data_IF_322573096096
#
_entry.id   IF_322573096096
#
_cell.length_a   1.000
_cell.length_b   1.000
_cell.length_c   1.000
_cell.angle_alpha   90.00
_cell.angle_beta   90.00
_cell.angle_gamma   90.00
#
_symmetry.space_group_name_H-M   'P 1'
#
loop_
_entity.id
_entity.type
_entity.pdbx_description
1 polymer ?
#
# COMPACT_ATOMS: atom_id res chain seq x y z
N UNK A 1 -8.75 -26.71 -2.42
CA UNK A 1 -9.70 -25.92 -2.12
C UNK A 1 -8.97 -24.77 -1.39
N UNK A 2 -8.59 -23.77 -2.38
CA UNK A 2 -7.52 -22.42 -1.95
C UNK A 2 -8.69 -21.70 -0.77
N UNK A 3 -7.69 -20.93 0.11
CA UNK A 3 -8.77 -20.94 1.61
C UNK A 3 -8.87 -19.55 1.40
N UNK A 4 -9.92 -19.38 0.99
CA UNK A 4 -10.89 -17.64 0.64
C UNK A 4 -9.94 -17.20 1.97
N UNK A 5 -8.81 -16.08 1.86
CA UNK A 5 -8.73 -15.22 3.12
C UNK A 5 -9.44 -13.97 2.92
N UNK A 6 -10.25 -13.84 4.52
CA UNK A 6 -11.26 -12.63 4.38
C UNK A 6 -11.19 -11.30 4.23
N UNK A 7 -11.65 -10.55 4.30
CA UNK A 7 -11.31 -9.26 4.03
C UNK A 7 -10.68 -8.42 5.37
N UNK A 8 -11.18 -8.93 6.95
CA UNK A 8 -10.51 -8.54 8.22
C UNK A 8 -9.45 -9.06 7.81
N UNK A 9 -8.54 -10.12 7.64
CA UNK A 9 -7.30 -11.21 7.64
C UNK A 9 -6.27 -10.51 6.73
N UNK A 10 -7.56 -10.05 4.92
CA UNK A 10 -6.41 -9.01 4.19
C UNK A 10 -6.05 -7.78 4.83
N UNK A 11 -6.89 -7.41 6.07
CA UNK A 11 -6.25 -5.33 6.48
C UNK A 11 -5.55 -6.10 7.40
N UNK A 12 -4.96 -7.36 8.11
CA UNK A 12 -4.06 -7.17 8.89
C UNK A 12 -2.79 -7.67 8.48
N UNK A 13 -3.05 -8.14 7.05
CA UNK A 13 -1.87 -8.61 6.57
C UNK A 13 -1.73 -7.11 5.36
N UNK A 14 -2.09 -6.26 5.24
CA UNK A 14 -1.70 -5.09 4.94
C UNK A 14 -1.26 -4.04 6.16
N UNK A 15 -1.19 -4.36 7.16
CA UNK A 15 -0.65 -3.64 8.15
C UNK A 15 0.80 -4.08 8.30
N UNK A 16 0.85 -5.57 7.94
CA UNK A 16 2.60 -5.95 8.35
C UNK A 16 2.61 -5.77 6.69
N UNK A 17 2.51 -5.72 5.74
CA UNK A 17 3.15 -5.04 4.40
C UNK A 17 3.80 -3.63 4.99
N UNK A 18 2.98 -2.85 4.99
CA UNK A 18 3.42 -1.23 5.10
C UNK A 18 4.08 -0.58 6.19
N UNK A 19 3.84 -1.21 7.13
CA UNK A 19 5.03 -1.27 8.54
C UNK A 19 5.67 -2.39 9.24
N UNK A 20 6.51 -2.43 9.94
CA UNK A 20 7.35 -3.00 10.78
C UNK A 20 6.65 -2.84 12.40
N UNK A 21 6.40 -3.95 13.17
CA UNK A 21 6.26 -4.24 14.11
C UNK A 21 6.92 -4.49 15.22
N UNK A 22 7.00 -3.97 16.83
CA UNK A 22 8.00 -4.94 18.04
C UNK A 22 6.97 -5.98 17.95
N UNK A 23 7.45 -7.14 19.02
CA UNK A 23 6.79 -8.29 19.42
C UNK A 23 5.01 -8.36 20.00
N UNK A 24 5.14 -7.06 20.67
CA UNK A 24 3.94 -6.47 21.43
C UNK A 24 2.43 -5.94 19.75
N UNK A 25 3.17 -6.07 18.62
CA UNK A 25 2.52 -5.31 17.46
C UNK A 25 2.34 -4.10 17.30
N UNK A 26 3.31 -3.08 18.06
CA UNK A 26 3.02 -2.11 18.03
C UNK A 26 4.01 -1.38 16.69
N UNK A 27 3.67 -0.34 15.96
CA UNK A 27 4.33 0.08 15.05
C UNK A 27 5.88 0.53 15.06
N UNK A 28 6.83 0.41 14.68
CA UNK A 28 7.99 1.12 14.53
C UNK A 28 8.39 2.20 13.19
N UNK A 29 8.34 1.17 11.99
CA UNK A 29 8.79 2.06 10.75
C UNK A 29 7.71 1.97 10.09
N UNK A 30 7.70 2.68 8.83
CA UNK A 30 7.26 2.44 7.96
C UNK A 30 8.24 1.11 6.62
N UNK A 31 7.74 -0.06 6.38
CA UNK A 31 8.33 -1.05 6.15
C UNK A 31 8.90 -0.86 4.89
N UNK A 32 9.84 0.13 4.01
CA UNK A 32 10.50 -0.61 3.33
C UNK A 32 11.48 -0.95 2.80
N UNK A 33 11.88 -1.68 1.51
CA UNK A 33 12.69 -2.37 1.59
C UNK A 33 14.21 -2.71 1.40
N UNK A 34 14.31 -1.34 1.42
CA UNK A 34 15.60 -0.84 1.87
C UNK A 34 16.20 -0.94 3.37
N UNK A 35 15.24 -0.82 4.37
CA UNK A 35 15.61 -0.67 5.89
C UNK A 35 15.25 0.80 6.33
N UNK A 36 15.52 1.49 5.64
CA UNK A 36 15.78 3.05 5.96
C UNK A 36 14.17 3.59 6.35
N UNK A 37 13.27 3.00 6.14
CA UNK A 37 11.76 3.83 5.94
C UNK A 37 11.67 4.04 7.27
N UNK A 38 10.99 5.48 7.06
CA UNK A 38 10.44 6.99 8.17
C UNK A 38 9.47 6.10 9.36
N UNK A 39 9.98 6.76 10.57
CA UNK A 39 8.99 6.11 11.77
C UNK A 39 7.41 6.06 11.15
N UNK A 40 7.11 4.85 11.68
CA UNK A 40 5.67 4.64 11.14
C UNK A 40 4.42 6.11 11.58
N UNK A 41 3.17 5.50 11.10
CA UNK A 41 2.11 7.00 11.80
C UNK A 41 1.77 6.16 13.32
N UNK A 42 1.70 7.48 13.84
CA UNK A 42 0.98 7.42 15.45
C UNK A 42 0.08 6.64 15.87
N UNK A 43 -0.57 6.64 15.11
CA UNK A 43 -2.17 5.86 14.85
C UNK A 43 -2.28 5.38 13.27
N UNK A 44 -2.94 4.19 13.25
CA UNK A 44 -3.48 3.57 12.15
C UNK A 44 -4.58 2.64 12.62
N UNK A 45 -5.66 2.97 12.01
CA UNK A 45 -7.32 2.44 12.08
C UNK A 45 -7.69 2.00 10.48
N UNK A 46 -7.42 0.85 10.50
CA UNK A 46 -8.01 -0.25 9.03
C UNK A 46 -9.05 -0.70 9.46
N UNK A 47 -10.03 0.04 8.61
CA UNK A 47 -11.46 -1.15 9.10
C UNK A 47 -11.92 -1.42 7.13
N UNK A 48 -13.32 -2.56 7.60
CA UNK A 48 -13.37 -3.75 6.68
C UNK A 48 -15.17 -3.31 6.73
N UNK A 49 -15.97 -4.25 5.94
CA UNK A 49 -17.34 -4.45 6.29
C UNK A 49 -17.90 -5.21 7.82
N UNK A 50 -16.43 -6.27 7.73
CA UNK A 50 -16.64 -7.50 8.81
C UNK A 50 -16.26 -6.65 10.20
N UNK A 51 -14.54 -6.32 10.34
CA UNK A 51 -14.47 -5.57 11.29
C UNK A 51 -13.67 -4.17 11.40
N UNK A 52 -12.89 -3.83 11.96
CA UNK A 52 -11.31 -2.92 12.16
C UNK A 52 -10.11 -3.23 13.01
N UNK A 53 -9.39 -2.45 12.87
CA UNK A 53 -8.18 -2.85 13.28
C UNK A 53 -7.59 -1.46 13.91
N UNK A 54 -6.93 -1.49 15.22
CA UNK A 54 -6.31 -0.13 15.60
C UNK A 54 -4.99 -0.87 15.36
N UNK A 55 -3.77 0.03 15.01
CA UNK A 55 -2.35 0.28 15.76
C UNK A 55 -1.64 1.41 16.03
N UNK A 56 -0.53 1.12 16.85
CA UNK A 56 -0.03 2.59 17.53
C UNK A 56 1.13 2.26 17.62
N UNK A 57 2.16 3.18 17.07
CA UNK A 57 3.48 3.23 17.34
C UNK A 57 3.92 3.07 19.10
N UNK A 58 4.98 2.69 18.97
CA UNK A 58 5.48 2.06 20.20
C UNK A 58 5.80 2.90 21.14
N UNK A 59 5.47 4.39 20.54
CA UNK A 59 6.21 5.46 21.52
C UNK A 59 5.27 6.56 21.78
N UNK A 60 3.64 6.09 21.51
CA UNK A 60 2.44 6.80 21.75
C UNK A 60 2.02 6.21 23.67
N UNK A 61 1.87 7.43 24.36
CA UNK A 61 1.90 7.17 25.66
C UNK A 61 0.67 6.67 26.01
N UNK A 62 0.56 5.29 26.91
CA UNK A 62 -0.61 4.36 27.42
C UNK A 62 -1.94 5.01 27.23
N UNK A 63 -1.97 6.55 28.50
CA UNK A 63 -3.62 7.05 28.25
C UNK A 63 -3.67 7.71 27.38
N UNK A 64 -2.69 7.99 25.78
CA UNK A 64 -3.45 8.34 25.03
C UNK A 64 -3.98 6.90 24.22
N UNK A 65 -3.19 5.69 24.09
CA UNK A 65 -3.49 4.79 23.11
C UNK A 65 -4.68 4.50 24.22
N UNK A 66 -5.39 4.32 25.18
CA UNK A 66 -6.18 3.84 25.88
C UNK A 66 -7.67 4.72 25.32
N UNK A 67 -7.26 6.04 25.33
CA UNK A 67 -8.53 6.74 24.75
C UNK A 67 -8.77 6.82 23.43
N UNK A 68 -7.68 6.34 22.61
CA UNK A 68 -7.69 6.15 21.12
C UNK A 68 -8.71 4.90 20.95
N UNK A 69 -8.58 3.60 21.84
CA UNK A 69 -9.17 2.10 22.22
C UNK A 69 -10.66 2.05 22.15
N UNK A 70 -11.12 3.15 23.11
CA UNK A 70 -12.12 3.33 23.75
C UNK A 70 -13.07 4.11 22.00
N UNK A 71 -12.47 5.57 21.65
CA UNK A 71 -13.08 5.73 20.50
C UNK A 71 -13.24 4.65 19.49
N UNK A 72 -12.33 4.07 19.33
CA UNK A 72 -12.07 3.07 18.03
C UNK A 72 -13.15 1.67 18.24
N UNK A 73 -13.27 1.48 19.12
CA UNK A 73 -14.53 0.60 19.94
C UNK A 73 -15.71 0.77 19.59
N UNK A 74 -16.38 2.52 19.26
CA UNK A 74 -17.79 2.82 19.28
C UNK A 74 -17.57 3.33 17.92
N UNK A 75 -16.88 3.51 16.81
CA UNK A 75 -16.62 3.54 15.58
C UNK A 75 -17.08 2.28 14.68
N UNK A 76 -18.12 3.18 13.62
CA UNK A 76 -18.94 2.56 12.91
C UNK A 76 -18.65 1.57 11.91
N UNK A 77 -17.94 0.43 11.85
CA UNK A 77 -17.54 -0.45 10.74
C UNK A 77 -18.17 -0.96 9.18
N UNK A 78 -18.42 0.82 8.66
CA UNK A 78 -19.09 0.16 7.65
C UNK A 78 -18.37 1.00 6.41
N UNK A 79 -17.72 0.46 5.08
CA UNK A 79 -17.37 1.06 3.80
C UNK A 79 -18.52 1.57 3.25
N UNK A 80 -19.72 1.97 3.27
CA UNK A 80 -20.71 2.71 2.90
C UNK A 80 -19.86 3.84 2.55
N UNK A 81 -20.83 4.97 1.59
CA UNK A 81 -20.35 6.01 0.65
C UNK A 81 -19.66 7.11 2.15
N UNK A 82 -19.64 6.64 3.11
CA UNK A 82 -18.30 7.86 4.03
C UNK A 82 -16.56 7.04 4.06
N UNK A 83 -16.16 7.96 2.91
CA UNK A 83 -14.17 7.61 2.64
C UNK A 83 -13.61 7.70 3.98
N UNK A 84 -14.29 7.93 5.21
CA UNK A 84 -13.70 8.48 6.09
C UNK A 84 -14.51 8.41 7.42
N UNK A 85 -13.35 7.61 8.46
CA UNK A 85 -14.26 7.52 9.56
C UNK A 85 -14.78 8.50 10.51
N UNK A 86 -16.36 7.93 11.27
CA UNK A 86 -16.55 9.22 11.57
C UNK A 86 -16.48 9.93 12.73
N UNK A 87 -15.69 9.31 13.21
CA UNK A 87 -14.96 9.77 14.79
C UNK A 87 -13.36 10.45 13.98
N UNK A 88 -13.19 10.17 13.46
CA UNK A 88 -11.88 10.82 12.63
C UNK A 88 -10.93 12.22 13.55
N UNK A 89 -12.13 13.03 13.82
CA UNK A 89 -11.70 14.38 14.73
C UNK A 89 -11.49 14.23 15.93
N UNK A 90 -12.45 12.80 16.39
CA UNK A 90 -11.98 12.41 18.00
C UNK A 90 -10.55 11.92 17.84
N UNK A 91 -9.96 10.69 17.08
CA UNK A 91 -9.02 10.71 16.68
C UNK A 91 -7.93 11.63 16.77
N UNK A 92 -8.26 12.68 15.94
CA UNK A 92 -7.05 13.87 15.82
C UNK A 92 -7.11 14.89 16.54
N UNK A 93 -8.34 14.66 17.74
CA UNK A 93 -8.06 15.47 18.45
C UNK A 93 -7.21 15.30 19.88
N UNK A 94 -7.50 13.56 20.25
CA UNK A 94 -6.77 12.68 20.61
C UNK A 94 -5.21 13.04 20.80
N UNK A 95 -4.42 12.74 19.53
CA UNK A 95 -3.40 12.67 19.06
C UNK A 95 -2.60 14.29 18.79
N UNK A 96 -3.28 15.23 18.80
CA UNK A 96 -3.38 16.79 18.64
C UNK A 96 -3.06 17.01 19.94
N UNK A 97 -3.69 16.58 20.99
CA UNK A 97 -3.51 17.21 22.88
C UNK A 97 -1.91 16.91 23.16
N UNK A 98 -1.68 15.47 22.60
CA UNK A 98 -0.15 14.52 22.61
C UNK A 98 0.77 15.54 21.74
N UNK A 99 0.54 15.20 20.55
CA UNK A 99 1.85 16.13 19.78
C UNK A 99 1.14 16.68 18.43
N UNK A 100 1.91 18.19 17.75
CA UNK A 100 0.85 18.53 16.27
C UNK A 100 0.54 17.18 15.05
N UNK A 101 0.16 17.29 14.57
CA UNK A 101 -0.34 16.25 13.58
C UNK A 101 0.34 16.70 12.26
N UNK A 102 1.45 15.96 11.84
CA UNK A 102 2.43 16.57 10.40
C UNK A 102 1.65 15.79 9.22
N UNK A 103 0.44 14.84 9.21
CA UNK A 103 -0.17 14.31 7.98
C UNK A 103 -1.45 13.35 8.39
N UNK A 104 -2.38 13.25 7.91
CA UNK A 104 -3.07 12.35 7.74
C UNK A 104 -3.31 11.82 6.37
N UNK A 105 -3.62 10.43 5.96
CA UNK A 105 -3.41 9.74 5.07
C UNK A 105 -4.77 9.09 5.29
N UNK A 106 -5.68 8.92 3.98
CA UNK A 106 -6.70 8.12 3.86
C UNK A 106 -7.02 7.23 2.73
N UNK A 107 -7.02 6.17 2.36
CA UNK A 107 -7.48 5.25 1.43
C UNK A 107 -7.73 4.12 1.21
N UNK A 108 -8.83 3.51 0.39
CA UNK A 108 -8.44 2.89 -0.42
C UNK A 108 -7.96 1.26 -0.60
N UNK A 109 -7.82 0.34 0.02
CA UNK A 109 -7.14 -0.86 0.34
C UNK A 109 -8.27 -1.93 -0.94
N UNK A 110 -7.37 -2.39 -2.07
CA UNK A 110 -7.53 -3.19 -2.74
C UNK A 110 -6.98 -4.61 -2.71
N UNK A 111 -7.31 -5.51 -3.24
CA UNK A 111 -7.14 -6.92 -3.96
C UNK A 111 -7.05 -7.35 -4.85
N UNK A 112 -5.98 -7.70 -5.87
CA UNK A 112 -6.35 -8.04 -7.17
C UNK A 112 -7.35 -9.75 -7.54
N UNK A 113 -7.81 -9.57 -8.54
CA UNK A 113 -9.04 -10.46 -8.89
C UNK A 113 -7.94 -11.64 -8.70
N UNK A 114 -8.91 -12.88 -9.10
CA UNK A 114 -7.76 -14.03 -8.88
C UNK A 114 -7.17 -14.91 -10.15
N UNK A 115 -7.89 -14.24 -11.31
CA UNK A 115 -7.61 -13.89 -12.67
C UNK A 115 -7.32 -12.59 -12.97
N UNK A 116 -5.83 -12.52 -13.49
CA UNK A 116 -4.98 -11.10 -14.00
C UNK A 116 -4.79 -11.61 -15.50
N UNK A 117 -5.47 -11.17 -16.28
CA UNK A 117 -4.78 -10.75 -17.82
C UNK A 117 -3.43 -10.35 -18.13
N UNK A 118 -2.50 -11.58 -18.39
CA UNK A 118 -1.38 -11.39 -18.91
C UNK A 118 -0.85 -9.96 -19.60
N UNK A 119 -0.42 -8.94 -19.40
CA UNK A 119 0.30 -8.26 -20.10
C UNK A 119 1.19 -8.80 -21.05
N UNK A 120 1.26 -7.53 -22.21
CA UNK A 120 1.89 -7.81 -23.36
C UNK A 120 3.15 -6.68 -23.14
N UNK A 121 4.33 -7.01 -23.40
CA UNK A 121 5.63 -6.05 -23.58
C UNK A 121 6.35 -5.56 -21.95
N UNK A 122 6.64 -6.55 -21.11
CA UNK A 122 6.60 -6.21 -19.61
C UNK A 122 7.90 -6.88 -20.05
N UNK A 123 8.91 -6.21 -19.25
CA UNK A 123 10.39 -6.47 -18.84
C UNK A 123 10.78 -6.78 -17.83
N UNK A 124 11.38 -7.46 -17.00
CA UNK A 124 11.63 -7.87 -15.55
C UNK A 124 12.79 -6.92 -14.86
N UNK A 125 12.81 -6.46 -14.54
CA UNK A 125 13.95 -4.85 -14.33
C UNK A 125 15.06 -5.35 -13.28
N UNK A 126 16.45 -5.55 -13.12
CA UNK A 126 17.59 -5.81 -12.42
C UNK A 126 18.29 -5.19 -12.57
N UNK A 127 19.81 -5.55 -12.15
CA UNK A 127 20.97 -4.87 -12.19
C UNK A 127 21.62 -5.07 -13.27
N UNK A 128 21.33 -6.51 -14.39
CA UNK A 128 21.68 -6.73 -15.65
C UNK A 128 21.42 -5.75 -16.44
N UNK A 129 20.41 -5.20 -16.63
CA UNK A 129 19.39 -4.27 -17.60
C UNK A 129 18.75 -3.09 -17.06
N UNK A 130 19.96 -2.41 -15.68
CA UNK A 130 19.79 -0.87 -15.42
C UNK A 130 19.43 0.22 -16.32
N UNK A 131 20.23 -0.12 -17.13
CA UNK A 131 19.88 0.51 -18.50
C UNK A 131 19.27 1.21 -18.94
N UNK A 132 17.97 0.40 -18.89
CA UNK A 132 16.59 0.45 -19.09
C UNK A 132 15.68 1.83 -18.34
N UNK A 133 16.22 1.92 -17.03
CA UNK A 133 16.02 2.59 -16.35
C UNK A 133 16.45 4.11 -16.94
N UNK A 134 17.58 4.24 -17.04
CA UNK A 134 18.45 6.21 -17.63
C UNK A 134 17.20 6.76 -18.06
N UNK A 135 17.59 8.33 -17.46
CA UNK A 135 16.51 9.02 -18.16
C UNK A 135 15.90 9.58 -16.60
N UNK A 136 14.91 9.66 -16.67
CA UNK A 136 13.70 10.02 -16.07
C UNK A 136 13.69 8.88 -14.77
N UNK A 137 13.86 7.76 -15.03
CA UNK A 137 14.14 7.06 -13.75
C UNK A 137 15.41 6.64 -13.16
N UNK A 138 16.38 7.66 -13.66
CA UNK A 138 17.93 6.92 -13.03
C UNK A 138 18.08 7.19 -11.37
N UNK A 139 17.62 7.58 -11.16
CA UNK A 139 17.41 7.07 -9.41
C UNK A 139 17.14 6.07 -8.83
N UNK A 140 15.72 5.83 -9.38
CA UNK A 140 15.35 4.36 -8.80
C UNK A 140 16.26 3.40 -9.39
N UNK A 141 17.18 3.61 -9.74
CA UNK A 141 18.39 2.36 -10.49
C UNK A 141 18.93 2.00 -8.80
N UNK A 142 19.09 2.58 -8.05
CA UNK A 142 19.07 2.23 -6.53
C UNK A 142 18.39 1.66 -5.64
N UNK A 143 17.12 0.98 -6.02
CA UNK A 143 15.63 0.63 -6.25
C UNK A 143 16.20 -1.37 -6.50
N UNK A 144 16.61 -1.16 -7.41
CA UNK A 144 16.91 -2.99 -7.51
C UNK A 144 17.15 -3.80 -7.01
N UNK A 145 17.75 -3.55 -5.92
CA UNK A 145 18.65 -4.64 -5.18
C UNK A 145 16.96 -4.92 -4.22
N UNK A 146 16.59 -3.74 -3.31
CA UNK A 146 15.43 -4.19 -2.30
C UNK A 146 14.31 -4.53 -3.04
N UNK A 147 13.57 -3.62 -4.07
CA UNK A 147 12.30 -3.43 -4.29
C UNK A 147 11.70 -4.69 -5.49
N UNK A 148 11.99 -5.89 -5.15
CA UNK A 148 12.09 -6.88 -6.20
C UNK A 148 10.29 -7.38 -5.68
N UNK A 149 9.80 -8.17 -6.74
CA UNK A 149 9.64 -8.16 -8.45
C UNK A 149 9.86 -6.62 -8.61
N UNK A 150 10.27 -6.48 -9.93
CA UNK A 150 10.70 -5.15 -10.51
C UNK A 150 9.86 -5.63 -11.70
N UNK A 151 8.90 -4.36 -12.23
CA UNK A 151 8.56 -5.07 -13.59
C UNK A 151 8.56 -3.29 -13.96
N UNK A 152 9.27 -3.39 -15.69
CA UNK A 152 9.00 -2.03 -16.67
C UNK A 152 8.01 -2.17 -17.37
N UNK A 153 7.45 -1.38 -18.50
CA UNK A 153 7.05 -1.48 -19.59
C UNK A 153 8.32 -0.50 -20.78
N UNK A 154 8.71 -1.14 -21.47
CA UNK A 154 9.85 -0.07 -22.54
C UNK A 154 9.63 0.14 -23.69
N UNK A 155 9.69 1.84 -23.96
CA UNK A 155 9.35 2.15 -24.92
C UNK A 155 10.29 2.48 -26.11
N UNK A 156 10.82 2.35 -27.24
CA UNK A 156 12.38 3.42 -27.52
C UNK A 156 13.51 2.66 -26.91
N UNK A 157 13.45 1.70 -26.41
CA UNK A 157 14.60 1.11 -25.79
C UNK A 157 14.74 1.36 -24.18
N UNK A 158 13.85 2.46 -23.87
CA UNK A 158 13.93 3.01 -22.21
C UNK A 158 12.29 2.31 -21.49
N UNK A 159 12.43 2.56 -20.29
CA UNK A 159 11.46 2.31 -19.70
C UNK A 159 10.47 3.69 -19.69
N UNK A 160 9.13 3.42 -19.36
CA UNK A 160 8.13 4.31 -19.34
C UNK A 160 6.72 4.26 -18.50
N UNK A 161 6.91 2.95 -18.06
CA UNK A 161 6.30 2.72 -16.85
C UNK A 161 6.97 1.72 -16.12
N UNK A 162 7.12 2.01 -14.90
CA UNK A 162 7.88 0.84 -13.74
C UNK A 162 6.55 0.17 -12.82
N UNK A 163 6.37 -0.51 -12.12
CA UNK A 163 6.01 -1.13 -11.03
C UNK A 163 6.84 -1.91 -9.89
N UNK A 164 6.95 -1.50 -8.54
CA UNK A 164 8.04 -2.49 -8.05
C UNK A 164 7.02 -2.80 -6.44
N UNK A 165 7.80 -3.99 -5.93
CA UNK A 165 7.50 -3.87 -4.24
C UNK A 165 8.07 -3.12 -3.71
N UNK A 166 6.90 -1.93 -3.11
CA UNK A 166 7.52 -0.82 -2.22
C UNK A 166 6.84 -0.96 -0.81
N UNK A 167 6.81 -2.01 -0.66
CA UNK A 167 6.45 -2.22 0.58
C UNK A 167 6.23 -4.04 0.86
N UNK A 168 7.08 -4.65 1.46
CA UNK A 168 7.55 -6.14 1.41
C UNK A 168 7.13 -6.99 2.80
N UNK A 169 6.37 -7.97 2.78
CA UNK A 169 5.90 -8.78 4.18
C UNK A 169 6.36 -9.91 3.45
N UNK A 170 6.32 -10.94 4.63
CA UNK A 170 6.34 -12.52 4.10
C UNK A 170 5.30 -13.40 3.88
N UNK A 171 4.19 -12.19 3.83
CA UNK A 171 2.82 -12.77 3.10
C UNK A 171 2.16 -11.83 1.99
N UNK A 172 2.44 -10.62 2.05
CA UNK A 172 2.19 -9.54 0.62
C UNK A 172 2.86 -8.28 0.13
N UNK A 173 2.86 -8.25 -0.67
CA UNK A 173 3.91 -6.83 -1.67
C UNK A 173 2.67 -5.90 -1.65
N UNK A 174 3.24 -4.81 -1.63
CA UNK A 174 2.57 -3.74 -1.80
C UNK A 174 2.85 -2.62 -3.37
N UNK A 175 2.31 -2.79 -3.92
CA UNK A 175 3.00 -1.83 -4.98
C UNK A 175 3.31 -0.61 -5.49
N UNK A 176 4.44 0.17 -5.96
CA UNK A 176 5.15 1.15 -5.98
C UNK A 176 4.63 1.34 -7.72
N UNK A 177 3.88 1.83 -8.49
CA UNK A 177 3.77 2.63 -10.15
C UNK A 177 4.34 4.00 -10.25
N UNK A 178 5.22 3.99 -11.16
CA UNK A 178 5.41 5.27 -11.81
C UNK A 178 5.18 5.45 -13.51
N UNK A 179 4.41 6.38 -13.83
CA UNK A 179 4.83 6.59 -15.32
C UNK A 179 4.93 7.77 -16.07
N UNK A 180 5.78 7.88 -16.92
CA UNK A 180 6.26 9.05 -17.15
C UNK A 180 5.22 9.65 -18.17
N UNK A 181 5.11 11.10 -17.61
CA UNK A 181 4.54 11.86 -17.83
C UNK A 181 3.57 12.14 -19.67
N UNK A 182 4.77 11.35 -20.42
CA UNK A 182 4.21 11.27 -22.23
C UNK A 182 3.98 10.19 -22.49
N UNK A 183 3.43 9.06 -21.29
CA UNK A 183 3.14 7.81 -21.73
C UNK A 183 1.98 7.37 -20.86
N UNK A 184 1.47 8.50 -19.87
CA UNK A 184 0.20 8.41 -19.07
C UNK A 184 -1.21 8.11 -20.29
N UNK A 185 -1.93 7.55 -19.15
CA UNK A 185 -3.45 7.53 -20.05
C UNK A 185 -3.32 6.35 -21.31
N UNK A 186 -2.17 6.00 -21.85
CA UNK A 186 -2.01 4.69 -22.78
C UNK A 186 -2.03 3.44 -22.22
N UNK A 187 -2.57 2.55 -20.77
CA UNK A 187 -2.75 1.93 -20.64
C UNK A 187 -1.43 1.51 -19.60
N UNK A 188 -0.25 2.00 -19.91
CA UNK A 188 1.18 1.57 -19.44
C UNK A 188 1.48 1.16 -18.15
N UNK A 189 0.50 1.65 -17.12
CA UNK A 189 0.45 1.59 -15.34
C UNK A 189 -0.37 0.42 -15.47
N UNK A 190 -1.11 0.01 -15.70
CA UNK A 190 -2.29 -0.67 -15.52
C UNK A 190 -1.36 -1.94 -16.26
N UNK A 191 -0.74 -2.15 -17.16
CA UNK A 191 -0.33 -3.27 -18.07
C UNK A 191 1.05 -3.52 -16.75
N UNK A 192 1.69 -2.91 -16.11
CA UNK A 192 3.25 -3.08 -15.79
C UNK A 192 2.34 -3.49 -14.25
N UNK A 193 1.05 -3.00 -13.82
CA UNK A 193 0.82 -3.75 -12.46
C UNK A 193 0.14 -4.61 -12.37
N UNK A 194 -0.18 -5.55 -13.80
CA UNK A 194 -0.89 -6.10 -13.52
C UNK A 194 0.32 -7.70 -13.91
N UNK A 195 1.80 -7.14 -15.02
CA UNK A 195 2.69 -8.13 -14.57
C UNK A 195 3.23 -8.52 -13.13
N UNK A 196 3.26 -7.07 -12.54
CA UNK A 196 3.68 -7.28 -10.78
C UNK A 196 3.01 -8.00 -10.06
N UNK A 197 1.79 -7.58 -10.26
CA UNK A 197 0.81 -8.48 -9.61
C UNK A 197 1.40 -10.31 -9.77
N UNK A 198 0.98 -10.47 -11.24
CA UNK A 198 1.78 -11.87 -11.06
C UNK A 198 2.92 -12.35 -11.40
N UNK A 199 3.87 -11.40 -11.08
CA UNK A 199 5.12 -11.94 -10.65
C UNK A 199 5.21 -12.02 -9.21
N UNK A 200 4.46 -11.34 -7.99
CA UNK A 200 4.29 -11.30 -6.54
C UNK A 200 3.42 -12.55 -6.50
N UNK A 201 2.68 -13.14 -7.33
CA UNK A 201 1.96 -14.76 -6.95
C UNK A 201 3.21 -15.73 -7.06
N UNK A 202 3.53 -15.80 -7.81
CA UNK A 202 4.89 -16.42 -8.75
C UNK A 202 5.37 -16.60 -7.46
N UNK A 203 6.01 -15.62 -6.45
CA UNK A 203 6.39 -16.05 -5.22
C UNK A 203 5.87 -16.31 -3.83
N UNK A 204 4.90 -17.01 -4.17
CA UNK A 204 3.45 -17.13 -3.24
C UNK A 204 3.12 -16.34 -2.07
N UNK A 205 2.80 -15.04 -2.53
CA UNK A 205 2.99 -13.66 -1.79
C UNK A 205 1.45 -13.63 -2.56
N UNK A 206 0.76 -12.41 -2.05
CA UNK A 206 -0.18 -11.51 -2.10
C UNK A 206 0.42 -10.24 -3.01
N UNK A 207 -0.35 -9.95 -3.61
CA UNK A 207 -0.04 -8.68 -4.53
C UNK A 207 -1.34 -7.58 -3.53
N UNK A 208 -0.82 -6.70 -3.49
CA UNK A 208 -1.92 -5.81 -2.52
C UNK A 208 -1.81 -4.65 -3.52
N UNK A 209 -2.48 -3.13 -3.50
CA UNK A 209 -2.53 -2.12 -3.96
C UNK A 209 -3.18 -1.19 -2.64
N UNK A 210 -2.76 0.05 -2.73
CA UNK A 210 -3.54 1.13 -1.89
C UNK A 210 -3.08 2.30 -2.35
N UNK A 211 -3.93 3.65 -2.40
CA UNK A 211 -3.90 4.86 -3.14
C UNK A 211 -4.46 5.52 -1.59
N UNK A 212 -4.57 7.03 -1.85
CA UNK A 212 -5.34 7.82 -1.19
C UNK A 212 -6.76 8.17 -2.15
N UNK A 213 -7.47 8.37 -1.62
CA UNK A 213 -8.75 9.07 -1.94
C UNK A 213 -8.96 10.21 -3.28
N UNK A 214 -7.56 11.10 -2.87
CA UNK A 214 -7.36 12.11 -3.89
C UNK A 214 -6.60 11.61 -4.97
N UNK A 215 -5.91 10.68 -5.48
CA UNK A 215 -4.92 9.79 -5.83
C UNK A 215 -5.96 9.81 -7.12
N UNK A 216 -7.04 10.10 -8.14
CA UNK A 216 -8.11 9.85 -9.25
C UNK A 216 -6.67 8.69 -9.95
N UNK A 217 -5.62 9.08 -10.33
CA UNK A 217 -5.26 8.01 -11.23
C UNK A 217 -5.39 6.94 -11.49
N UNK A 218 -4.20 6.64 -9.74
CA UNK A 218 -4.06 5.00 -8.92
C UNK A 218 -5.28 4.85 -8.92
N UNK A 219 -6.61 5.20 -8.35
CA UNK A 219 -8.12 4.59 -8.37
C UNK A 219 -8.26 4.22 -9.85
N UNK A 220 -7.77 4.96 -10.74
CA UNK A 220 -8.10 4.49 -12.29
C UNK A 220 -7.54 3.80 -12.76
N UNK A 221 -6.69 2.50 -11.99
CA UNK A 221 -5.33 2.06 -12.23
C UNK A 221 -6.27 0.62 -11.73
N UNK A 222 -6.66 0.95 -10.58
CA UNK A 222 -7.15 -0.05 -9.84
C UNK A 222 -8.67 -0.27 -10.44
N UNK A 223 -8.93 0.63 -11.01
CA UNK A 223 -10.78 0.17 -11.52
C UNK A 223 -10.75 -0.32 -12.95
N UNK A 224 -9.64 -0.25 -13.77
CA UNK A 224 -9.19 -0.77 -15.13
C UNK A 224 -8.74 -2.45 -14.95
N UNK A 225 -8.08 -2.45 -13.92
CA UNK A 225 -7.83 -3.56 -13.09
C UNK A 225 -8.87 -4.62 -12.70
N UNK A 226 -9.98 -4.30 -12.63
CA UNK A 226 -10.63 -5.26 -11.98
C UNK A 226 -10.40 -5.18 -10.35
N UNK A 227 -9.55 -4.45 -9.63
CA UNK A 227 -9.44 -4.62 -8.06
C UNK A 227 -10.37 -4.45 -7.31
N UNK A 228 -10.87 -5.74 -6.50
CA UNK A 228 -11.98 -5.65 -5.35
C UNK A 228 -11.16 -4.84 -4.03
N UNK A 229 -11.99 -3.32 -3.69
CA UNK A 229 -11.85 -3.04 -2.36
C UNK A 229 -12.33 -3.53 -1.24
N UNK A 230 -11.29 -4.24 -0.51
CA UNK A 230 -11.87 -4.89 0.96
C UNK A 230 -11.46 -4.37 2.14
N UNK A 231 -11.31 -2.91 2.33
CA UNK A 231 -10.80 -2.05 3.33
C UNK A 231 -10.51 -0.66 2.58
N UNK A 232 -10.78 0.15 3.85
CA UNK A 232 -9.89 1.53 3.88
C UNK A 232 -8.72 1.55 5.03
N UNK A 233 -7.81 2.39 4.91
CA UNK A 233 -6.46 2.48 5.62
C UNK A 233 -6.91 4.16 6.01
N UNK A 234 -6.67 4.46 7.14
CA UNK A 234 -6.61 5.62 7.93
C UNK A 234 -5.45 5.61 8.65
N UNK A 235 -4.71 6.39 8.53
CA UNK A 235 -3.64 6.90 9.40
C UNK A 235 -3.00 8.35 9.61
N UNK A 236 -2.64 8.99 10.78
CA UNK A 236 -1.75 9.86 11.05
C UNK A 236 -0.77 9.87 11.84
N UNK A 237 -0.04 10.76 11.09
CA UNK A 237 1.20 11.31 11.71
C UNK A 237 1.77 11.85 12.47
#
# INVERSE_FOLDING_TARGET
MEEHVSDAELMKIQVEALFTQDENGHLQRINEPSGDGKPAPRFFFGYTNESSICRFRHDLPDPVVAQLKVVAATEAISMSSQKIPRRHRQFEDILRSHAPIERVWIGPAYRFPEHIAPPTRTVRLSRENAELLNGDFTEMVSELNSSQPYLGIIEDSQAVSICRSVRISSHAHEAGVDTLAGYRRRGCATSVVAAWALAVRALNRMPLYSTSWDNVASQGVARRLGLVQYGVDYHVT
#
